data_IF_519048247454
#
_entry.id   IF_519048247454
#
_cell.length_a   1.000
_cell.length_b   1.000
_cell.length_c   1.000
_cell.angle_alpha   90.00
_cell.angle_beta   90.00
_cell.angle_gamma   90.00
#
_symmetry.space_group_name_H-M   'P 1'
#
loop_
_entity.id
_entity.type
_entity.pdbx_description
1 polymer ?
#
# COMPACT_ATOMS: atom_id res chain seq x y z
N UNK A 1 -21.59 28.29 -18.83
CA UNK A 1 -20.64 28.08 -18.06
C UNK A 1 -20.51 26.89 -17.11
N UNK A 2 -20.05 26.05 -17.24
CA UNK A 2 -20.06 24.93 -16.24
C UNK A 2 -18.99 25.32 -15.54
N UNK A 3 -19.28 25.40 -14.71
CA UNK A 3 -18.51 26.16 -12.75
C UNK A 3 -18.31 24.49 -12.51
N UNK A 4 -17.13 23.74 -13.46
CA UNK A 4 -16.57 22.41 -12.76
C UNK A 4 -15.65 22.55 -11.52
N UNK A 5 -15.91 22.54 -10.22
CA UNK A 5 -16.08 22.33 -9.06
C UNK A 5 -14.26 21.45 -9.13
N UNK A 6 -13.81 21.96 -7.93
CA UNK A 6 -12.36 21.62 -8.24
C UNK A 6 -12.54 20.37 -7.25
N UNK A 7 -11.44 19.35 -7.98
CA UNK A 7 -11.88 18.07 -7.22
C UNK A 7 -10.80 18.29 -5.95
N UNK A 8 -11.19 17.26 -4.66
CA UNK A 8 -10.65 17.40 -3.53
C UNK A 8 -9.28 16.90 -3.47
N UNK A 9 -8.67 16.68 -4.28
CA UNK A 9 -7.12 16.69 -4.54
C UNK A 9 -6.69 18.29 -5.19
N UNK A 10 -7.22 19.05 -6.19
CA UNK A 10 -6.92 19.82 -6.66
C UNK A 10 -6.78 21.03 -5.42
N UNK A 11 -8.28 21.10 -4.92
CA UNK A 11 -8.57 21.96 -3.38
C UNK A 11 -7.26 21.96 -2.63
N UNK A 12 -6.64 20.47 -2.06
CA UNK A 12 -5.45 20.55 -1.10
C UNK A 12 -4.37 21.34 -1.93
N UNK A 13 -4.17 20.91 -3.37
CA UNK A 13 -2.97 21.68 -3.68
C UNK A 13 -3.21 23.19 -3.67
N UNK A 14 -4.52 23.62 -4.07
CA UNK A 14 -4.34 24.76 -3.97
C UNK A 14 -4.31 25.48 -2.77
N UNK A 15 -4.23 25.15 -1.67
CA UNK A 15 -4.09 25.49 -0.32
C UNK A 15 -2.55 25.30 0.31
N UNK A 16 -2.28 24.38 -0.21
CA UNK A 16 -0.60 23.86 -0.69
C UNK A 16 0.11 25.21 -0.74
N UNK A 17 -0.16 25.78 -2.24
CA UNK A 17 0.05 26.82 -2.85
C UNK A 17 -0.03 28.11 -2.26
N UNK A 18 -1.34 28.58 -1.59
CA UNK A 18 -1.34 29.87 -0.92
C UNK A 18 -0.14 29.86 0.36
N UNK A 19 -0.28 28.66 1.04
CA UNK A 19 0.58 28.73 2.05
C UNK A 19 1.90 29.22 1.76
N UNK A 20 2.73 28.27 0.47
CA UNK A 20 3.82 28.24 -0.17
C UNK A 20 4.34 30.02 -0.05
N UNK A 21 2.97 30.72 -0.98
CA UNK A 21 2.96 32.17 -1.95
C UNK A 21 3.06 32.70 -0.41
N UNK A 22 2.05 32.56 0.70
CA UNK A 22 2.52 33.41 1.73
C UNK A 22 3.59 33.42 2.40
N UNK A 23 3.90 32.65 2.65
CA UNK A 23 5.23 32.08 3.05
C UNK A 23 6.59 32.92 2.14
N UNK A 24 6.89 32.84 1.14
CA UNK A 24 7.82 34.07 0.44
C UNK A 24 7.38 35.29 0.61
N UNK A 25 5.59 35.78 0.28
CA UNK A 25 5.55 36.89 0.31
C UNK A 25 6.09 37.67 1.89
N UNK A 26 5.74 36.99 3.09
CA UNK A 26 6.15 37.65 4.61
C UNK A 26 8.03 37.54 4.76
N UNK A 27 8.98 36.84 3.71
CA UNK A 27 9.82 36.11 4.17
C UNK A 27 10.52 37.50 2.83
N UNK A 28 9.59 38.08 1.54
CA UNK A 28 10.23 39.48 0.73
C UNK A 28 9.90 40.61 1.30
N UNK A 29 9.10 40.83 2.17
CA UNK A 29 8.07 41.99 3.28
C UNK A 29 9.84 42.12 4.40
N UNK A 30 9.98 40.86 4.35
CA UNK A 30 10.92 40.94 5.72
C UNK A 30 12.51 41.48 5.30
N UNK A 31 12.65 40.84 4.22
CA UNK A 31 13.67 41.40 3.33
C UNK A 31 13.83 42.47 3.07
N UNK A 32 12.44 43.64 2.45
CA UNK A 32 12.28 44.81 1.88
C UNK A 32 12.44 46.09 3.29
N UNK A 33 11.97 45.22 4.46
CA UNK A 33 11.64 45.78 5.75
C UNK A 33 12.96 45.83 5.80
N UNK A 34 13.97 45.62 5.94
CA UNK A 34 15.59 45.08 6.28
C UNK A 34 16.27 46.48 5.41
N UNK A 35 16.04 46.44 4.40
CA UNK A 35 16.72 47.61 2.98
C UNK A 35 16.29 48.60 3.28
N UNK A 36 14.91 49.08 3.57
CA UNK A 36 14.48 50.07 3.95
C UNK A 36 14.41 50.57 5.04
N UNK A 37 14.87 49.83 6.39
CA UNK A 37 15.35 50.11 7.23
C UNK A 37 16.73 50.69 7.58
N UNK A 38 17.60 49.91 6.71
CA UNK A 38 19.07 50.25 6.71
C UNK A 38 18.92 51.47 6.10
N UNK A 39 18.33 51.65 5.21
CA UNK A 39 18.20 53.39 4.09
C UNK A 39 18.02 54.57 5.33
N UNK A 40 16.88 54.36 5.96
CA UNK A 40 16.07 55.24 6.69
C UNK A 40 16.59 55.64 7.75
N UNK A 41 17.27 54.44 8.89
CA UNK A 41 18.09 54.54 10.32
C UNK A 41 19.13 54.47 9.92
N UNK A 42 20.08 54.33 9.15
CA UNK A 42 21.66 54.95 8.84
C UNK A 42 22.26 54.08 9.72
N UNK A 43 22.91 52.80 9.44
CA UNK A 43 24.18 52.02 10.40
C UNK A 43 23.71 51.34 12.07
N UNK A 44 22.79 51.86 12.08
CA UNK A 44 22.63 51.67 13.86
C UNK A 44 21.56 50.03 14.34
N UNK A 45 21.36 49.16 13.56
CA UNK A 45 20.92 48.00 13.64
C UNK A 45 21.64 46.51 13.03
N UNK A 46 22.12 46.60 12.19
CA UNK A 46 22.81 45.94 11.55
C UNK A 46 24.26 45.43 12.40
N UNK A 47 24.68 45.94 12.37
CA UNK A 47 26.26 46.22 13.41
C UNK A 47 26.47 45.09 14.60
N UNK A 48 25.69 45.42 15.46
CA UNK A 48 25.21 44.23 16.91
C UNK A 48 25.04 43.36 16.31
N UNK A 49 24.03 42.83 16.07
CA UNK A 49 23.73 41.40 15.52
C UNK A 49 24.75 41.17 14.75
N UNK A 50 25.44 41.33 13.62
CA UNK A 50 26.00 41.16 12.85
C UNK A 50 27.38 40.65 13.44
N UNK A 51 27.77 41.52 14.44
CA UNK A 51 28.95 41.43 15.01
C UNK A 51 28.72 40.08 16.14
N UNK A 52 27.50 40.03 17.02
CA UNK A 52 27.20 39.35 17.35
C UNK A 52 27.23 37.07 17.10
N UNK A 53 26.76 37.44 15.78
CA UNK A 53 26.54 36.74 14.70
C UNK A 53 27.72 35.53 14.43
N UNK A 54 28.71 36.67 13.50
CA UNK A 54 29.73 36.42 13.20
C UNK A 54 29.23 36.37 11.11
N UNK A 55 28.04 36.72 10.81
CA UNK A 55 27.14 36.37 9.58
C UNK A 55 26.39 38.10 9.71
N UNK A 56 27.10 38.47 8.47
CA UNK A 56 25.45 39.33 8.31
C UNK A 56 24.05 38.70 8.31
N UNK A 57 23.02 39.36 9.03
CA UNK A 57 21.60 38.95 8.50
C UNK A 57 21.04 38.39 7.17
N UNK A 58 21.66 39.30 6.41
CA UNK A 58 21.34 39.18 4.87
C UNK A 58 22.15 38.05 4.67
N UNK A 59 22.82 37.12 4.95
CA UNK A 59 23.21 35.86 4.54
C UNK A 59 22.08 35.07 5.23
N UNK A 60 21.64 34.85 6.66
CA UNK A 60 20.57 34.15 6.68
C UNK A 60 19.16 33.76 6.22
N UNK A 61 18.52 35.15 5.81
CA UNK A 61 18.14 35.13 4.52
C UNK A 61 18.17 34.67 3.29
N UNK A 62 19.02 34.93 2.92
CA UNK A 62 19.27 34.04 1.84
C UNK A 62 19.61 32.71 2.09
N UNK A 63 20.31 32.20 3.33
CA UNK A 63 20.48 30.45 3.19
C UNK A 63 18.43 29.98 3.72
N UNK A 64 18.05 31.25 4.26
CA UNK A 64 16.52 30.74 4.93
C UNK A 64 15.65 30.15 3.06
N UNK A 65 15.63 31.58 2.60
CA UNK A 65 15.63 31.09 0.84
C UNK A 65 15.75 29.75 -0.17
N UNK A 66 17.45 29.77 0.19
CA UNK A 66 17.86 28.49 -0.33
C UNK A 66 17.04 27.06 -0.17
N UNK A 67 17.15 27.13 1.44
CA UNK A 67 16.40 25.60 2.07
C UNK A 67 14.84 25.54 1.49
N UNK A 68 14.28 26.64 1.42
CA UNK A 68 13.02 26.75 1.08
C UNK A 68 12.72 26.66 -0.08
N UNK A 69 13.39 27.21 -1.09
CA UNK A 69 13.32 26.62 -2.35
C UNK A 69 13.84 24.95 -2.54
N UNK A 70 15.06 24.84 -2.14
CA UNK A 70 15.31 23.10 -1.73
C UNK A 70 14.13 22.66 -1.73
N UNK A 71 13.43 22.83 -0.52
CA UNK A 71 12.42 21.75 0.00
C UNK A 71 11.00 21.69 -0.83
N UNK A 72 10.85 22.95 -1.45
CA UNK A 72 9.81 23.30 -2.20
C UNK A 72 9.98 22.00 -3.51
N UNK A 73 11.19 22.25 -4.15
CA UNK A 73 11.85 21.81 -5.26
C UNK A 73 12.12 19.78 -5.02
N UNK A 74 12.04 19.37 -3.86
CA UNK A 74 11.85 18.34 -3.27
C UNK A 74 10.57 17.54 -2.80
N UNK A 75 10.01 18.40 -2.64
CA UNK A 75 8.32 17.83 -2.60
C UNK A 75 7.89 17.90 -4.00
N UNK A 76 7.87 18.67 -4.67
CA UNK A 76 7.26 18.99 -6.07
C UNK A 76 7.95 17.85 -7.09
N UNK A 77 9.09 17.49 -6.87
CA UNK A 77 9.52 16.26 -7.57
C UNK A 77 9.20 14.88 -7.08
N UNK A 78 8.99 14.76 -5.71
CA UNK A 78 8.38 13.90 -5.15
C UNK A 78 7.40 13.14 -5.66
N UNK A 79 6.10 14.27 -5.58
CA UNK A 79 4.79 14.10 -5.99
C UNK A 79 5.05 14.07 -7.66
N UNK A 80 5.65 14.06 -8.35
CA UNK A 80 6.00 14.32 -10.05
C UNK A 80 6.12 12.91 -10.36
N UNK A 81 7.36 12.45 -9.63
CA UNK A 81 7.71 10.94 -10.08
C UNK A 81 7.07 9.99 -9.13
N UNK A 82 6.10 10.37 -8.34
CA UNK A 82 5.93 9.20 -7.56
C UNK A 82 4.74 8.49 -9.28
N UNK A 83 4.98 7.26 -9.77
CA UNK A 83 4.26 6.74 -10.87
C UNK A 83 2.91 6.98 -10.32
N UNK A 84 1.80 7.66 -11.01
CA UNK A 84 0.66 7.39 -10.89
C UNK A 84 -0.01 6.25 -11.71
N UNK A 85 -0.12 5.26 -10.63
CA UNK A 85 -0.86 4.04 -10.60
C UNK A 85 -2.22 4.87 -11.51
N UNK A 86 -2.23 4.86 -12.76
CA UNK A 86 -3.55 5.11 -12.61
C UNK A 86 -4.47 4.00 -12.50
N UNK A 87 -5.13 4.19 -11.43
CA UNK A 87 -6.52 3.42 -11.21
C UNK A 87 -6.97 3.14 -12.64
N UNK A 88 -7.04 1.76 -12.53
CA UNK A 88 -7.24 1.31 -14.14
C UNK A 88 -8.52 1.38 -13.95
N UNK A 89 -9.04 2.39 -15.00
CA UNK A 89 -10.32 2.51 -15.87
C UNK A 89 -11.05 1.07 -15.64
N UNK A 90 -11.47 1.21 -14.25
CA UNK A 90 -12.83 -0.46 -14.16
C UNK A 90 -13.63 0.10 -15.51
N UNK A 91 -13.22 -0.67 -16.66
CA UNK A 91 -14.02 -1.43 -17.46
C UNK A 91 -14.98 -1.74 -16.70
N UNK A 92 -16.69 -1.54 -17.33
CA UNK A 92 -17.42 -2.43 -16.36
C UNK A 92 -17.40 -3.90 -16.49
N UNK A 93 -16.61 -4.24 -15.83
CA UNK A 93 -16.40 -5.65 -15.56
C UNK A 93 -17.36 -6.14 -14.81
N UNK A 94 -18.20 -7.42 -15.55
CA UNK A 94 -18.73 -7.88 -14.84
C UNK A 94 -17.95 -8.71 -13.48
N UNK A 95 -18.12 -7.83 -12.10
CA UNK A 95 -17.51 -8.17 -10.89
C UNK A 95 -17.82 -9.55 -10.89
N UNK A 96 -19.63 -10.30 -10.64
CA UNK A 96 -20.28 -11.61 -10.18
C UNK A 96 -19.21 -12.84 -11.54
N UNK A 97 -18.80 -11.75 -13.62
CA UNK A 97 -18.43 -12.77 -13.82
C UNK A 97 -17.02 -13.45 -13.18
N UNK A 98 -16.08 -12.04 -13.26
CA UNK A 98 -14.53 -12.26 -12.71
C UNK A 98 -14.69 -12.85 -11.30
N UNK A 99 -15.09 -12.99 -10.75
CA UNK A 99 -15.73 -14.30 -9.53
C UNK A 99 -15.78 -15.31 -9.52
N UNK A 100 -16.53 -15.49 -10.49
CA UNK A 100 -16.90 -16.98 -11.34
C UNK A 100 -15.80 -17.69 -11.90
N UNK A 101 -15.14 -16.61 -12.67
CA UNK A 101 -14.19 -17.02 -13.41
C UNK A 101 -12.44 -17.38 -12.40
N UNK A 102 -12.49 -16.28 -11.56
CA UNK A 102 -11.85 -17.20 -10.08
C UNK A 102 -11.86 -18.00 -9.44
N UNK A 103 -13.12 -18.85 -8.86
CA UNK A 103 -13.89 -19.57 -8.68
C UNK A 103 -13.64 -20.81 -9.68
N UNK A 104 -13.91 -21.17 -10.65
CA UNK A 104 -13.82 -21.82 -12.01
C UNK A 104 -12.05 -21.90 -12.06
N UNK A 105 -11.46 -21.34 -11.69
CA UNK A 105 -9.91 -21.37 -12.20
C UNK A 105 -9.15 -21.99 -11.01
N UNK A 106 -9.90 -21.96 -9.59
CA UNK A 106 -8.84 -22.54 -8.55
C UNK A 106 -9.51 -24.00 -8.05
N UNK A 107 -11.24 -24.16 -8.98
CA UNK A 107 -11.58 -25.84 -8.64
C UNK A 107 -11.03 -26.60 -9.86
N UNK A 108 -11.06 -25.98 -11.32
CA UNK A 108 -10.85 -26.70 -11.73
C UNK A 108 -9.41 -27.14 -12.16
N UNK A 109 -8.23 -26.01 -12.41
CA UNK A 109 -6.63 -26.03 -12.31
C UNK A 109 -6.26 -26.09 -11.22
N UNK A 110 -6.62 -26.22 -9.98
CA UNK A 110 -6.46 -26.07 -8.65
C UNK A 110 -5.10 -25.54 -8.20
N UNK A 111 -4.93 -24.33 -9.24
CA UNK A 111 -3.59 -23.60 -9.37
C UNK A 111 -3.21 -23.08 -7.84
N UNK A 112 -4.00 -22.87 -6.79
CA UNK A 112 -3.84 -23.33 -5.65
C UNK A 112 -2.49 -23.90 -4.89
N UNK A 113 -2.66 -25.31 -5.88
CA UNK A 113 -1.03 -26.58 -4.75
C UNK A 113 0.17 -25.57 -5.70
N UNK A 114 0.28 -24.97 -6.75
CA UNK A 114 1.97 -24.47 -6.92
C UNK A 114 2.26 -23.63 -5.59
N UNK A 115 3.20 -24.03 -4.73
CA UNK A 115 3.82 -23.03 -3.92
C UNK A 115 4.03 -21.88 -4.12
N UNK A 116 3.93 -21.20 -5.43
CA UNK A 116 4.76 -20.18 -6.27
C UNK A 116 3.52 -19.51 -6.50
N UNK A 117 2.04 -19.94 -6.26
CA UNK A 117 1.32 -19.04 -6.57
C UNK A 117 1.01 -17.75 -6.31
N UNK A 118 0.81 -16.60 -7.13
CA UNK A 118 0.92 -15.12 -6.40
C UNK A 118 -0.07 -14.71 -7.42
N UNK A 119 -0.68 -13.34 -7.22
CA UNK A 119 -2.20 -12.65 -7.55
C UNK A 119 -1.42 -12.49 -8.73
N UNK A 120 -0.41 -11.83 -9.36
CA UNK A 120 0.08 -11.73 -10.89
C UNK A 120 -0.45 -13.00 -11.97
N UNK A 121 0.08 -13.90 -11.02
CA UNK A 121 -0.14 -15.35 -12.02
C UNK A 121 -1.67 -15.56 -12.80
N UNK A 122 -2.47 -15.37 -10.99
CA UNK A 122 -3.62 -15.48 -11.28
C UNK A 122 -4.55 -14.44 -12.43
N UNK A 123 -3.75 -13.12 -11.99
CA UNK A 123 -4.36 -11.81 -13.08
C UNK A 123 -4.44 -12.17 -14.60
N UNK A 124 -2.84 -13.19 -14.99
CA UNK A 124 -2.59 -13.05 -16.44
C UNK A 124 -3.64 -14.41 -16.99
N UNK A 125 -3.79 -15.24 -15.96
CA UNK A 125 -4.59 -16.74 -16.29
C UNK A 125 -5.99 -15.91 -17.19
N UNK A 126 -6.31 -14.96 -16.15
CA UNK A 126 -7.82 -14.31 -16.41
C UNK A 126 -8.38 -13.21 -17.02
N UNK A 127 -6.75 -13.12 -17.95
CA UNK A 127 -6.46 -11.98 -19.05
C UNK A 127 -6.79 -10.90 -18.36
N UNK A 128 -6.27 -9.98 -17.19
CA UNK A 128 -7.00 -9.38 -16.29
C UNK A 128 -5.94 -8.83 -15.48
N UNK A 129 -6.15 -7.51 -14.92
CA UNK A 129 -5.32 -6.76 -14.21
C UNK A 129 -5.04 -7.25 -12.55
N UNK A 130 -3.96 -7.20 -11.84
CA UNK A 130 -3.79 -7.60 -10.49
C UNK A 130 -5.07 -6.67 -9.66
N UNK A 131 -4.78 -5.04 -10.02
CA UNK A 131 -6.24 -4.77 -9.29
C UNK A 131 -6.91 -4.83 -9.27
N UNK A 132 -7.89 -5.62 -10.46
CA UNK A 132 -9.10 -5.97 -10.86
C UNK A 132 -9.61 -7.28 -10.09
N UNK A 133 -8.74 -8.35 -10.09
CA UNK A 133 -8.79 -9.69 -9.61
C UNK A 133 -8.38 -9.00 -7.63
N UNK A 134 -7.48 -8.37 -7.15
CA UNK A 134 -7.57 -8.14 -5.91
C UNK A 134 -8.64 -7.02 -5.68
N UNK A 135 -9.31 -6.35 -6.15
CA UNK A 135 -10.76 -5.58 -6.03
C UNK A 135 -11.62 -6.40 -5.79
N UNK A 136 -12.00 -7.32 -6.78
CA UNK A 136 -12.74 -8.46 -6.55
C UNK A 136 -13.07 -9.11 -5.27
N UNK A 137 -11.63 -9.83 -4.92
CA UNK A 137 -11.94 -10.39 -3.73
C UNK A 137 -12.12 -9.90 -2.58
N UNK A 138 -11.36 -8.48 -2.87
CA UNK A 138 -11.94 -7.70 -0.97
C UNK A 138 -13.09 -6.87 -1.30
N UNK A 139 -13.83 -6.86 -2.04
CA UNK A 139 -14.83 -5.88 -2.27
C UNK A 139 -15.96 -6.13 -2.06
N UNK A 140 -15.98 -7.87 -2.72
CA UNK A 140 -17.19 -9.32 -3.11
C UNK A 140 -16.92 -9.86 -1.47
N UNK A 141 -15.88 -10.54 -1.69
CA UNK A 141 -15.95 -11.74 -0.36
C UNK A 141 -15.04 -10.57 0.95
N UNK A 142 -14.72 -9.40 0.48
CA UNK A 142 -14.37 -9.30 1.81
C UNK A 142 -12.96 -10.13 2.47
N UNK A 143 -11.99 -10.39 1.27
CA UNK A 143 -10.82 -11.17 1.62
C UNK A 143 -9.76 -11.20 0.94
N UNK A 144 -8.74 -11.01 1.59
CA UNK A 144 -6.86 -10.96 0.94
C UNK A 144 -6.81 -12.47 0.29
N UNK A 145 -6.38 -12.14 -1.21
CA UNK A 145 -5.93 -12.96 -2.13
C UNK A 145 -5.06 -14.46 -1.31
N UNK A 146 -4.27 -13.74 -0.38
CA UNK A 146 -3.47 -14.84 0.18
C UNK A 146 -4.50 -15.30 1.68
N UNK A 147 -5.32 -14.94 1.66
CA UNK A 147 -6.56 -16.03 2.48
C UNK A 147 -8.10 -16.48 1.52
N UNK A 148 -7.50 -16.18 0.27
CA UNK A 148 -8.67 -16.80 -0.33
C UNK A 148 -7.92 -17.95 -1.04
N UNK A 149 -6.66 -18.02 -1.32
CA UNK A 149 -5.83 -18.91 -1.72
C UNK A 149 -5.16 -20.38 -0.77
N UNK A 150 -5.58 -19.76 0.68
CA UNK A 150 -4.76 -20.51 1.74
C UNK A 150 -6.46 -21.02 2.01
N UNK A 151 -7.09 -20.43 2.19
CA UNK A 151 -8.85 -21.44 2.57
C UNK A 151 -9.10 -22.72 1.48
N UNK A 152 -8.60 -22.65 -0.39
CA UNK A 152 -8.49 -23.65 -0.68
C UNK A 152 -7.32 -24.63 -0.35
N UNK A 153 -6.39 -24.32 0.29
CA UNK A 153 -5.46 -25.12 0.90
C UNK A 153 -5.45 -25.54 1.61
N UNK A 154 -6.45 -25.22 2.84
CA UNK A 154 -7.00 -25.98 3.61
C UNK A 154 -8.01 -26.80 3.72
N UNK A 155 -8.16 -26.43 2.95
CA UNK A 155 -9.78 -27.64 2.44
C UNK A 155 -9.12 -28.68 1.63
N UNK A 156 -7.83 -29.20 0.45
CA UNK A 156 -7.16 -29.37 0.26
C UNK A 156 -6.70 -30.66 1.27
N UNK A 157 -5.98 -30.15 2.49
CA UNK A 157 -5.63 -31.06 3.31
C UNK A 157 -6.68 -31.64 4.23
N UNK A 158 -7.89 -31.01 4.26
CA UNK A 158 -8.77 -31.55 4.98
C UNK A 158 -9.28 -32.83 4.61
N UNK A 159 -9.35 -32.72 3.17
CA UNK A 159 -9.47 -34.07 1.83
C UNK A 159 -8.43 -34.94 2.68
N UNK A 160 -7.20 -34.86 2.02
CA UNK A 160 -6.19 -35.75 2.17
C UNK A 160 -6.53 -36.80 3.74
N UNK A 161 -6.57 -35.25 4.79
CA UNK A 161 -6.28 -35.82 6.04
C UNK A 161 -7.30 -37.43 6.61
N UNK A 162 -8.74 -36.83 5.82
CA UNK A 162 -9.94 -37.84 5.68
C UNK A 162 -9.58 -39.06 4.80
N UNK A 163 -8.83 -38.42 3.71
CA UNK A 163 -8.57 -39.95 2.70
C UNK A 163 -7.58 -40.87 3.25
N UNK A 164 -7.00 -40.54 4.74
CA UNK A 164 -5.69 -41.41 5.02
C UNK A 164 -4.61 -41.25 4.89
N UNK A 165 -4.29 -39.82 4.20
CA UNK A 165 -3.32 -39.51 3.61
C UNK A 165 -1.84 -39.71 5.12
N UNK A 166 -2.01 -39.44 5.74
CA UNK A 166 -1.41 -39.99 7.34
C UNK A 166 -0.96 -41.20 7.62
N UNK A 167 -1.27 -42.25 7.00
CA UNK A 167 -0.80 -43.29 6.80
C UNK A 167 0.84 -44.31 6.47
N UNK A 168 1.04 -42.57 4.82
CA UNK A 168 1.71 -41.98 4.25
C UNK A 168 3.05 -41.65 4.30
N UNK A 169 2.31 -40.31 4.77
CA UNK A 169 2.45 -39.21 4.72
C UNK A 169 2.95 -38.12 6.11
N UNK A 170 4.10 -37.61 6.31
CA UNK A 170 4.13 -36.62 7.50
C UNK A 170 2.52 -35.38 7.36
N UNK A 171 2.04 -35.03 8.12
CA UNK A 171 1.41 -33.76 8.09
C UNK A 171 1.76 -32.89 7.50
N UNK A 172 3.24 -32.35 7.74
CA UNK A 172 3.95 -31.52 6.97
C UNK A 172 4.30 -31.44 5.27
N UNK A 173 4.43 -32.82 5.30
CA UNK A 173 3.91 -33.36 3.63
C UNK A 173 3.02 -33.02 3.40
N UNK A 174 2.00 -33.49 3.55
CA UNK A 174 0.46 -33.03 3.22
C UNK A 174 0.38 -31.77 3.01
N UNK A 175 0.82 -30.83 3.76
CA UNK A 175 0.62 -29.57 3.73
C UNK A 175 1.26 -28.67 2.94
N UNK A 176 2.66 -29.78 2.16
CA UNK A 176 3.12 -29.17 1.14
C UNK A 176 2.62 -29.45 -0.15
N UNK A 177 2.43 -30.61 -0.23
CA UNK A 177 1.54 -31.22 -1.30
C UNK A 177 0.29 -30.20 -1.61
N UNK A 178 -0.31 -29.84 -0.58
CA UNK A 178 -1.55 -28.44 -0.74
C UNK A 178 -1.07 -27.18 -1.17
N UNK A 179 0.45 -27.04 -1.22
CA UNK A 179 0.95 -26.28 -1.65
C UNK A 179 1.02 -24.75 -0.45
N UNK A 180 1.67 -25.40 0.43
CA UNK A 180 2.46 -24.40 1.73
C UNK A 180 3.55 -24.31 1.63
N UNK A 181 4.14 -23.27 1.42
CA UNK A 181 5.54 -23.30 1.51
C UNK A 181 6.01 -23.12 3.00
N UNK A 182 5.44 -23.49 3.72
CA UNK A 182 6.13 -23.29 5.11
C UNK A 182 5.11 -23.84 6.33
N UNK A 183 5.71 -24.66 7.14
CA UNK A 183 4.75 -24.86 8.44
C UNK A 183 4.15 -24.23 9.22
N UNK A 184 4.77 -22.67 8.90
CA UNK A 184 4.19 -21.56 10.19
C UNK A 184 2.69 -20.96 9.46
N UNK A 185 3.16 -20.81 7.82
CA UNK A 185 1.76 -20.21 7.31
C UNK A 185 0.63 -21.17 7.43
N UNK A 186 0.95 -22.81 7.05
CA UNK A 186 0.26 -23.67 7.10
C UNK A 186 -1.06 -23.58 8.58
N UNK A 187 -0.05 -23.74 9.41
CA UNK A 187 -0.78 -23.92 10.50
C UNK A 187 -1.41 -22.68 10.98
N UNK A 188 -1.14 -21.20 10.79
CA UNK A 188 -1.50 -20.14 10.98
C UNK A 188 -3.23 -20.06 10.04
N UNK A 189 -2.88 -20.62 8.86
CA UNK A 189 -3.73 -20.58 7.82
C UNK A 189 -5.40 -21.87 8.39
N UNK A 190 -4.58 -22.94 8.97
CA UNK A 190 -5.38 -23.80 9.30
C UNK A 190 -6.57 -23.64 10.39
N UNK A 191 -5.65 -22.99 11.86
CA UNK A 191 -6.05 -22.50 12.68
C UNK A 191 -7.29 -21.27 12.39
N UNK A 192 -6.66 -20.47 11.70
CA UNK A 192 -7.72 -19.09 10.72
C UNK A 192 -9.11 -19.72 10.40
N UNK A 193 -8.88 -21.18 9.36
CA UNK A 193 -10.06 -21.03 9.04
C UNK A 193 -11.19 -22.69 9.40
N UNK A 194 -10.76 -23.33 10.26
CA UNK A 194 -10.70 -24.11 11.30
C UNK A 194 -11.49 -24.13 12.64
N UNK A 195 -10.56 -22.79 13.37
CA UNK A 195 -10.98 -22.47 14.66
C UNK A 195 -9.89 -23.39 15.36
N UNK A 196 -9.48 -24.66 14.83
CA UNK A 196 -8.26 -25.28 15.38
C UNK A 196 -7.04 -25.57 15.01
N UNK A 197 -6.15 -26.15 15.88
CA UNK A 197 -4.77 -26.64 15.29
C UNK A 197 -5.11 -27.61 14.55
N UNK A 198 -4.18 -28.01 13.39
CA UNK A 198 -4.54 -29.10 12.96
C UNK A 198 -3.83 -30.32 13.12
N UNK A 199 -3.31 -30.49 14.34
CA UNK A 199 -3.14 -31.65 15.35
C UNK A 199 -4.44 -31.93 16.00
N UNK A 200 -4.68 -30.45 17.06
CA UNK A 200 -6.05 -30.66 17.57
C UNK A 200 -7.47 -31.33 16.59
N UNK A 201 -7.12 -31.13 15.13
CA UNK A 201 -8.33 -31.42 14.32
C UNK A 201 -8.12 -33.03 14.28
N UNK A 202 -6.83 -33.43 14.22
CA UNK A 202 -6.41 -35.05 14.10
C UNK A 202 -7.07 -35.81 15.00
N UNK A 203 -6.77 -35.61 16.28
CA UNK A 203 -7.27 -36.02 17.86
C UNK A 203 -8.64 -36.41 17.50
N UNK A 204 -9.32 -35.24 17.52
CA UNK A 204 -10.97 -34.99 17.42
C UNK A 204 -11.39 -35.76 16.37
N UNK A 205 -10.85 -36.05 15.02
CA UNK A 205 -11.62 -37.12 13.75
C UNK A 205 -11.20 -38.12 14.17
N UNK A 206 -9.87 -38.71 15.01
CA UNK A 206 -10.09 -40.08 15.36
C UNK A 206 -10.55 -40.36 16.74
N UNK A 207 -11.15 -39.19 17.45
CA UNK A 207 -12.23 -39.97 18.48
C UNK A 207 -13.64 -39.96 18.33
N UNK A 208 -14.06 -39.39 17.03
CA UNK A 208 -15.11 -39.03 16.58
C UNK A 208 -15.90 -40.71 15.61
N UNK A 209 -14.48 -40.85 14.81
CA UNK A 209 -14.38 -42.27 14.44
C UNK A 209 -14.64 -43.86 14.93
N UNK A 210 -14.71 -43.90 16.34
CA UNK A 210 -14.26 -44.87 17.30
C UNK A 210 -16.14 -44.88 17.99
#
# INVERSE_FOLDING_TARGET
AQNKGLTKEQSKFYKWLKILALVFLTGFALDFSSVVSGQIYGHWRGTAFDEWLGIPFSMLVKIYYAILIYFTATLGYAKLTQPRIKKPKLMSYDVQGLLSDITSLMEKEKLYLDTNFALPKMANELNTTVASVSAALNNELNISFSDFVNRYRVEEVKSKLEAGALDKYTLAAVAEEAGFKSKATFYRAFQKFTGQSPTSYLENSMTAAK
#
